data_IF_803253905443
#
_entry.id   IF_803253905443
#
_cell.length_a   1.000
_cell.length_b   1.000
_cell.length_c   1.000
_cell.angle_alpha   90.00
_cell.angle_beta   90.00
_cell.angle_gamma   90.00
#
_symmetry.space_group_name_H-M   'P 1'
#
loop_
_entity.id
_entity.type
_entity.pdbx_description
1 polymer ?
#
# COMPACT_ATOMS: atom_id res chain seq x y z
N UNK A 1 -1.44 -0.80 -17.44
CA UNK A 1 -1.94 -1.22 -16.12
C UNK A 1 -0.90 -2.26 -15.62
N UNK A 2 -0.62 -1.98 -14.51
CA UNK A 2 0.77 -2.05 -13.45
C UNK A 2 0.45 -3.48 -12.53
N UNK A 3 -0.32 -4.15 -13.04
CA UNK A 3 -0.35 -5.16 -12.06
C UNK A 3 1.01 -6.05 -11.46
N UNK A 4 1.91 -6.41 -12.14
CA UNK A 4 3.33 -6.77 -11.39
C UNK A 4 3.54 -6.00 -10.21
N UNK A 5 3.52 -4.55 -10.26
CA UNK A 5 4.01 -3.91 -9.14
C UNK A 5 3.15 -3.63 -8.06
N UNK A 6 1.70 -3.87 -8.37
CA UNK A 6 0.71 -4.06 -7.64
C UNK A 6 0.54 -5.56 -6.72
N UNK A 7 0.73 -6.32 -7.55
CA UNK A 7 1.40 -7.86 -6.65
C UNK A 7 2.21 -8.22 -5.71
N UNK A 8 3.09 -6.77 -5.96
CA UNK A 8 4.49 -7.40 -5.48
C UNK A 8 4.60 -6.39 -3.62
N UNK A 9 3.42 -5.09 -4.44
CA UNK A 9 3.28 -4.04 -3.26
C UNK A 9 2.28 -4.45 -2.11
N UNK A 10 0.86 -5.28 -2.50
CA UNK A 10 0.08 -5.63 -1.65
C UNK A 10 0.70 -6.74 -0.41
N UNK A 11 1.40 -7.56 -0.60
CA UNK A 11 1.84 -8.07 0.46
C UNK A 11 3.06 -7.22 1.60
N UNK A 12 3.64 -6.55 1.08
CA UNK A 12 4.46 -5.62 1.83
C UNK A 12 3.01 -4.80 2.47
N UNK A 13 2.38 -4.17 2.23
CA UNK A 13 1.60 -3.00 2.43
C UNK A 13 0.76 -3.70 3.76
N UNK A 14 0.40 -5.09 3.32
CA UNK A 14 -0.34 -5.93 4.69
C UNK A 14 0.43 -6.30 5.76
N UNK A 15 1.93 -5.93 5.48
CA UNK A 15 3.12 -6.85 6.56
C UNK A 15 3.45 -5.35 6.93
N UNK A 16 3.17 -4.26 6.81
CA UNK A 16 3.39 -3.02 7.56
C UNK A 16 2.66 -2.61 8.53
N UNK A 17 1.02 -2.81 7.73
CA UNK A 17 -0.28 -2.93 8.44
C UNK A 17 -0.14 -3.74 9.63
N UNK A 18 0.17 -4.89 9.46
CA UNK A 18 0.03 -5.76 10.77
C UNK A 18 1.21 -5.46 11.61
N UNK A 19 2.27 -5.12 11.42
CA UNK A 19 3.39 -4.33 12.01
C UNK A 19 3.26 -2.85 13.02
N UNK A 20 2.46 -2.07 11.84
CA UNK A 20 1.68 -1.12 12.79
C UNK A 20 0.87 -1.33 14.05
N UNK A 21 -0.12 -2.40 14.04
CA UNK A 21 -0.91 -2.85 14.85
C UNK A 21 -0.39 -3.67 16.14
N UNK A 22 0.74 -4.22 15.98
CA UNK A 22 1.44 -5.15 16.68
C UNK A 22 2.07 -3.79 17.47
N UNK A 23 2.48 -2.56 16.78
CA UNK A 23 3.43 -1.27 17.73
C UNK A 23 2.32 -0.41 18.31
N UNK A 24 1.18 -0.27 17.58
CA UNK A 24 0.17 0.91 18.43
C UNK A 24 -0.02 -0.59 19.88
N UNK A 25 -0.06 -1.39 19.69
CA UNK A 25 -0.64 -2.33 21.33
C UNK A 25 0.62 -2.06 21.82
N UNK A 26 1.82 -1.64 22.17
CA UNK A 26 2.90 -0.73 22.76
C UNK A 26 2.43 0.49 22.99
N UNK A 27 1.46 0.93 23.33
CA UNK A 27 1.28 2.24 23.40
C UNK A 27 2.07 3.26 22.49
N UNK A 28 3.04 2.51 21.41
CA UNK A 28 3.65 3.73 20.51
C UNK A 28 3.11 4.26 19.39
N UNK A 29 3.15 5.75 19.60
CA UNK A 29 2.70 6.92 18.61
C UNK A 29 2.93 6.13 17.53
N UNK A 30 4.27 5.94 17.02
CA UNK A 30 4.45 5.05 15.79
C UNK A 30 3.86 4.37 15.28
N UNK A 31 3.37 3.61 16.07
CA UNK A 31 2.22 2.52 15.57
C UNK A 31 1.01 2.84 14.68
N UNK A 32 0.23 4.40 15.14
CA UNK A 32 -0.51 4.67 14.35
C UNK A 32 0.11 5.47 12.89
N UNK A 33 0.74 5.94 12.82
CA UNK A 33 1.40 6.40 12.15
C UNK A 33 1.69 5.38 10.95
N UNK A 34 2.30 4.19 11.33
CA UNK A 34 2.70 3.16 10.66
C UNK A 34 1.29 2.10 9.98
N UNK A 35 0.37 2.16 10.57
CA UNK A 35 -1.22 2.02 9.97
C UNK A 35 -1.63 2.51 9.23
N UNK A 36 -1.42 4.21 9.41
CA UNK A 36 -1.64 4.96 8.15
C UNK A 36 -1.03 5.18 6.79
N UNK A 37 0.51 4.90 7.19
CA UNK A 37 1.11 4.41 5.76
C UNK A 37 0.62 2.74 5.56
N UNK A 38 0.70 1.99 6.30
CA UNK A 38 0.30 0.75 5.45
C UNK A 38 -1.27 0.97 4.80
N UNK A 39 -1.93 1.36 5.64
CA UNK A 39 -3.16 1.91 4.41
C UNK A 39 -3.12 2.26 3.34
N UNK A 40 -3.13 3.64 3.58
CA UNK A 40 -2.34 4.00 1.99
C UNK A 40 -1.69 3.26 1.03
N UNK A 41 -0.68 2.40 1.82
CA UNK A 41 0.41 1.84 0.20
C UNK A 41 -0.94 0.59 -0.23
N UNK A 42 -2.00 -0.24 0.94
CA UNK A 42 -2.98 -0.77 0.38
C UNK A 42 -3.67 -0.24 -0.87
N UNK A 43 -4.14 1.03 -0.40
CA UNK A 43 -4.87 1.23 -1.84
C UNK A 43 -4.68 1.69 -2.92
N UNK A 44 -3.02 2.23 -3.08
CA UNK A 44 -2.17 2.34 -4.35
C UNK A 44 -2.21 1.04 -4.69
N UNK A 45 -1.67 0.10 -3.85
CA UNK A 45 -1.79 -1.12 -4.82
C UNK A 45 -3.09 -1.71 -5.45
N UNK A 46 -4.21 -1.68 -5.23
CA UNK A 46 -5.23 -1.59 -5.05
C UNK A 46 -5.82 -0.73 -6.90
N UNK A 47 -5.13 0.60 -6.39
CA UNK A 47 -5.24 1.18 -8.11
C UNK A 47 -4.25 0.62 -8.79
N UNK A 48 -3.30 0.12 -8.72
CA UNK A 48 -2.28 -0.31 -9.66
C UNK A 48 -2.74 -1.87 -10.23
N UNK A 49 -3.43 -2.69 -9.25
CA UNK A 49 -4.17 -4.05 -9.39
C UNK A 49 -5.31 -3.70 -10.43
N UNK A 50 -6.27 -2.47 -10.33
CA UNK A 50 -7.22 -2.49 -10.81
C UNK A 50 -7.04 -2.00 -12.17
N UNK A 51 -5.99 -1.11 -12.39
CA UNK A 51 -5.55 -0.45 -13.59
C UNK A 51 -6.14 0.87 -13.96
N UNK A 52 -6.90 1.25 -12.49
CA UNK A 52 -7.37 2.53 -12.52
C UNK A 52 -6.46 3.86 -12.56
N UNK A 53 -5.06 3.82 -12.55
CA UNK A 53 -3.86 4.68 -12.03
C UNK A 53 -2.92 3.66 -13.21
N UNK A 54 -2.95 3.66 -14.66
CA UNK A 54 -1.74 3.48 -15.61
C UNK A 54 -1.06 4.43 -15.96
N UNK A 55 0.45 5.34 -15.31
CA UNK A 55 1.04 6.08 -15.92
C UNK A 55 1.56 5.81 -16.80
N UNK A 56 1.30 4.71 -17.54
CA UNK A 56 2.38 4.45 -19.26
C UNK A 56 0.64 4.73 -20.24
N UNK A 57 -0.39 4.53 -20.21
CA UNK A 57 -1.72 4.71 -21.07
C UNK A 57 -1.03 6.40 -21.66
N UNK A 58 -0.81 7.23 -21.12
CA UNK A 58 -0.65 8.81 -20.94
C UNK A 58 0.48 8.84 -22.40
N UNK A 59 0.81 8.12 -22.31
CA UNK A 59 2.53 8.16 -23.34
C UNK A 59 2.27 7.99 -24.97
N UNK A 60 1.02 6.75 -24.96
CA UNK A 60 0.93 6.41 -26.43
C UNK A 60 -0.25 7.33 -26.55
N UNK A 61 0.00 8.72 -27.23
CA UNK A 61 -0.71 9.65 -27.60
C UNK A 61 -0.14 10.04 -29.44
#
# INVERSE_FOLDING_TARGET
MNIGAGLILLPISIITFIIGIIIKKQKRIFGTWLIIAGLLIIVVSVLLLTGLYDPYSNHIR
#
